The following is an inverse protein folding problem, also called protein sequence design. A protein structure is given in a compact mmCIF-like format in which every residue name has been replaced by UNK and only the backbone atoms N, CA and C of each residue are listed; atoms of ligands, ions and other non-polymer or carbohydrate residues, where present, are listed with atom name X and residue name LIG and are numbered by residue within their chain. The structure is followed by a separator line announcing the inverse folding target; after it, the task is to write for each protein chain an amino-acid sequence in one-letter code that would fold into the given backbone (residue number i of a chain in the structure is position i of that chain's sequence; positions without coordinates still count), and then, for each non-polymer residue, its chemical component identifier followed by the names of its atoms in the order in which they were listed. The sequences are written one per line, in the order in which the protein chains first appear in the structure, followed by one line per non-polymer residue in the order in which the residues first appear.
data_IF_359515631952
#
_entry.id   IF_359515631952
#
_cell.length_a   1.000
_cell.length_b   1.000
_cell.length_c   1.000
_cell.angle_alpha   90.00
_cell.angle_beta   90.00
_cell.angle_gamma   90.00
#
_symmetry.space_group_name_H-M   'P 1'
#
loop_
_entity.id
_entity.type
_entity.pdbx_description
1 polymer ?
#
# COMPACT_ATOMS: atom_id res chain seq x y z
N UNK A 1 -7.57 -9.68 6.82
CA UNK A 1 -7.51 -10.37 5.59
C UNK A 1 -6.40 -10.82 6.02
N UNK A 2 -5.69 -12.56 5.22
CA UNK A 2 -4.53 -12.85 5.83
C UNK A 2 -4.41 -13.88 4.41
N UNK A 3 -3.03 -13.23 3.95
CA UNK A 3 -2.60 -14.14 2.48
C UNK A 3 -1.62 -14.85 3.35
N UNK A 4 -1.20 -15.94 2.29
CA UNK A 4 -0.06 -17.12 2.10
C UNK A 4 0.78 -16.58 0.73
N UNK A 5 1.72 -16.16 0.44
CA UNK A 5 2.96 -16.25 -0.58
C UNK A 5 2.72 -17.31 -1.21
N UNK A 6 2.89 -17.37 -2.56
CA UNK A 6 2.65 -18.54 -3.17
C UNK A 6 3.76 -19.36 -4.15
N UNK A 7 4.61 -18.58 -4.39
CA UNK A 7 5.76 -18.48 -4.81
C UNK A 7 7.12 -18.89 -4.42
N UNK A 8 6.99 -18.32 -2.69
CA UNK A 8 8.03 -18.47 -1.87
C UNK A 8 7.22 -17.87 -0.42
N UNK A 9 8.41 -18.73 0.68
CA UNK A 9 7.87 -18.13 1.83
C UNK A 9 7.74 -16.67 2.38
N UNK A 10 5.89 -16.69 2.84
CA UNK A 10 5.74 -15.13 3.21
C UNK A 10 4.43 -15.74 3.65
N UNK A 11 3.68 -14.50 4.65
CA UNK A 11 2.81 -14.01 4.85
C UNK A 11 2.56 -12.65 4.77
N UNK A 12 0.85 -12.04 4.07
CA UNK A 12 1.02 -10.82 4.66
C UNK A 12 -0.65 -10.83 5.17
N UNK A 13 -0.89 -10.30 6.31
CA UNK A 13 -1.83 -9.62 7.37
C UNK A 13 -2.55 -8.69 7.19
N UNK A 14 -3.67 -8.21 6.98
CA UNK A 14 -3.84 -6.79 6.78
C UNK A 14 -5.53 -6.65 7.23
N UNK A 15 -5.68 -5.07 8.08
CA UNK A 15 -7.30 -4.96 8.57
C UNK A 15 -7.41 -3.98 7.72
N UNK A 16 -8.64 -3.53 6.90
CA UNK A 16 -8.86 -2.70 6.60
C UNK A 16 -9.60 -1.78 7.61
N UNK A 17 -10.31 -0.67 8.13
CA UNK A 17 -10.98 -0.07 8.97
C UNK A 17 -11.21 1.27 9.00
N UNK A 18 -12.81 1.70 9.21
CA UNK A 18 -12.77 3.16 9.18
C UNK A 18 -12.38 3.91 9.71
N UNK A 19 -11.65 5.43 9.50
CA UNK A 19 -10.89 6.21 10.33
C UNK A 19 -10.94 7.40 9.60
N UNK A 20 -11.84 8.40 10.83
CA UNK A 20 -11.97 9.70 10.67
C UNK A 20 -13.53 9.81 9.84
N UNK A 21 -13.66 10.71 8.38
CA UNK A 21 -14.00 10.66 7.31
C UNK A 21 -13.50 9.36 6.02
N UNK A 22 -12.89 8.78 6.31
CA UNK A 22 -12.14 8.03 5.10
C UNK A 22 -11.60 6.38 6.12
N UNK A 23 -10.91 6.03 5.08
CA UNK A 23 -10.66 4.38 5.23
C UNK A 23 -8.84 4.44 5.58
N UNK A 24 -8.67 3.61 6.12
CA UNK A 24 -7.18 3.01 6.90
C UNK A 24 -6.93 1.51 6.53
N UNK A 25 -6.28 1.70 5.63
CA UNK A 25 -5.60 -0.15 5.73
C UNK A 25 -4.15 -0.09 6.47
N UNK A 26 -4.31 -1.13 7.35
CA UNK A 26 -2.73 -1.76 8.45
C UNK A 26 -3.00 -2.83 7.95
N UNK A 27 -1.41 -2.92 7.87
CA UNK A 27 -1.03 -4.65 7.52
C UNK A 27 0.51 -4.74 7.97
N UNK A 28 0.57 -6.30 8.07
CA UNK A 28 2.45 -6.69 7.91
C UNK A 28 2.58 -7.98 7.19
N UNK A 29 3.54 -7.42 6.61
CA UNK A 29 4.11 -8.51 5.00
C UNK A 29 5.27 -8.85 5.61
N UNK A 30 5.63 -10.28 6.31
CA UNK A 30 6.97 -10.98 6.64
C UNK A 30 6.74 -11.96 5.41
N UNK A 31 7.95 -12.37 4.99
CA UNK A 31 8.58 -13.12 3.69
C UNK A 31 10.16 -12.96 3.34
N UNK A 32 9.90 -14.39 2.71
CA UNK A 32 11.82 -14.45 1.93
C UNK A 32 12.04 -13.71 0.87
N UNK A 33 12.77 -13.05 0.84
CA UNK A 33 13.01 -12.45 -0.37
C UNK A 33 14.35 -13.24 -1.19
N UNK A 34 14.72 -12.97 -2.69
CA UNK A 34 15.99 -13.15 -2.80
C UNK A 34 17.54 -12.67 -1.87
N UNK A 35 17.00 -11.57 -1.29
CA UNK A 35 17.93 -10.95 -0.92
C UNK A 35 18.27 -11.17 0.36
N UNK A 36 17.01 -11.83 1.23
CA UNK A 36 17.03 -11.67 2.58
C UNK A 36 15.52 -11.78 3.20
N UNK A 37 15.62 -12.13 4.39
CA UNK A 37 14.53 -11.86 5.33
C UNK A 37 13.59 -9.86 5.04
N UNK A 38 12.43 -10.26 5.17
CA UNK A 38 11.59 -8.94 5.25
C UNK A 38 10.04 -8.91 6.58
N UNK A 39 10.61 -8.11 7.22
CA UNK A 39 9.22 -7.79 7.92
C UNK A 39 9.00 -6.10 7.75
N UNK A 40 7.53 -6.07 7.19
CA UNK A 40 7.30 -5.00 6.58
C UNK A 40 5.95 -4.67 7.59
N UNK A 41 5.95 -3.57 7.73
CA UNK A 41 4.69 -2.90 8.30
C UNK A 41 4.10 -1.82 7.49
N UNK A 42 2.48 -1.88 7.00
CA UNK A 42 2.75 -0.15 5.83
C UNK A 42 1.16 0.10 6.62
N UNK A 43 0.69 1.36 6.13
CA UNK A 43 -0.50 2.03 5.83
C UNK A 43 -0.54 2.57 4.78
N UNK A 44 -2.04 2.33 4.61
CA UNK A 44 -2.24 3.48 3.60
C UNK A 44 -3.67 3.99 3.84
N UNK A 45 -3.89 5.24 3.85
CA UNK A 45 -5.10 6.49 4.47
C UNK A 45 -5.78 6.57 2.70
N UNK A 46 -6.87 6.35 3.36
CA UNK A 46 -8.05 7.16 2.17
C UNK A 46 -8.59 7.85 2.39
N UNK A 47 -9.27 8.82 1.72
CA UNK A 47 -10.58 9.45 1.94
C UNK A 47 -12.00 8.95 1.81
N UNK A 48 -12.73 9.91 1.69
CA UNK A 48 -14.17 8.97 1.93
C UNK A 48 -14.71 8.31 0.44
N UNK A 49 -14.22 8.73 -0.40
CA UNK A 49 -14.47 8.48 -1.79
C UNK A 49 -13.11 7.33 -2.56
N UNK A 50 -12.76 6.87 -1.24
CA UNK A 50 -11.49 5.48 -2.10
C UNK A 50 -10.63 6.14 -2.53
N UNK A 51 -10.15 7.39 -2.61
CA UNK A 51 -8.83 7.62 -3.02
C UNK A 51 -7.79 7.70 -1.98
N UNK A 52 -6.68 7.53 -2.34
CA UNK A 52 -5.47 7.59 -1.39
C UNK A 52 -5.08 8.81 -0.95
N UNK A 53 -5.02 8.80 0.07
CA UNK A 53 -4.44 10.39 0.80
C UNK A 53 -2.56 10.14 1.40
N UNK A 54 -2.56 9.10 1.33
CA UNK A 54 -0.88 8.78 1.57
C UNK A 54 -0.58 7.16 2.21
N UNK A 55 0.43 7.28 2.71
CA UNK A 55 1.37 6.16 3.43
C UNK A 55 2.26 6.22 3.98
N UNK A 56 2.27 5.21 4.59
CA UNK A 56 3.81 4.14 5.09
C UNK A 56 4.81 2.91 5.43
N UNK A 57 5.45 3.15 4.84
CA UNK A 57 5.96 1.59 5.30
C UNK A 57 7.39 1.94 6.42
N UNK A 58 7.36 0.77 7.28
CA UNK A 58 8.55 0.30 8.46
C UNK A 58 8.90 -0.85 8.29
N UNK A 59 10.23 -1.04 9.30
CA UNK A 59 9.79 -2.40 9.21
C UNK A 59 11.68 -2.41 8.75
N UNK A 60 11.86 -3.54 8.27
CA UNK A 60 13.23 -4.03 7.56
C UNK A 60 13.16 -4.88 6.75
N UNK A 61 14.51 -5.04 5.57
CA UNK A 61 14.43 -5.49 4.57
C UNK A 61 15.99 -5.94 4.20
N UNK A 62 16.18 -7.44 4.57
CA UNK A 62 18.01 -7.93 3.79
C UNK A 62 18.69 -7.43 5.00
N UNK A 63 18.06 -7.56 6.50
CA UNK A 63 18.61 -6.56 7.83
C UNK A 63 19.13 -5.39 7.39
N UNK A 64 18.44 -4.49 6.71
CA UNK A 64 18.40 -2.79 6.76
C UNK A 64 17.10 -2.33 7.17
N UNK A 65 16.77 -1.51 8.15
CA UNK A 65 15.90 -0.94 8.63
C UNK A 65 15.12 0.20 7.63
N UNK A 66 14.13 -0.16 7.39
CA UNK A 66 13.28 0.88 6.20
C UNK A 66 12.23 2.14 7.35
N UNK A 67 12.30 2.70 6.62
CA UNK A 67 10.95 3.73 7.21
C UNK A 67 10.77 4.94 6.00
N UNK A 68 9.23 4.86 5.54
CA UNK A 68 8.97 5.46 4.32
C UNK A 68 7.93 6.17 4.68
N UNK A 69 7.57 7.70 4.83
CA UNK A 69 6.39 8.06 4.72
C UNK A 69 6.02 8.46 3.25
N UNK A 70 4.88 8.33 2.87
CA UNK A 70 4.15 9.00 1.41
C UNK A 70 3.01 9.81 1.66
N UNK A 71 2.93 11.05 0.74
CA UNK A 71 2.28 12.32 0.94
C UNK A 71 1.49 12.58 -0.59
N UNK A 72 0.66 12.39 -0.52
CA UNK A 72 -0.49 13.03 -2.04
C UNK A 72 -0.53 14.44 -1.82
N UNK A 73 0.00 15.14 -3.20
CA UNK A 73 -0.05 16.31 -3.70
C UNK A 73 -1.03 16.66 -4.38
N UNK A 74 -1.54 17.55 -4.85
CA UNK A 74 -2.67 17.80 -5.91
C UNK A 74 -1.69 17.99 -7.32
N UNK A 75 -0.18 18.11 -7.20
CA UNK A 75 0.89 17.32 -8.76
C UNK A 75 1.14 16.16 -8.76
N UNK A 76 1.25 15.59 -7.92
CA UNK A 76 1.75 14.06 -7.24
C UNK A 76 2.23 13.85 -6.10
N UNK A 77 3.23 12.93 -5.72
CA UNK A 77 3.61 12.41 -4.85
C UNK A 77 4.97 12.51 -3.96
N UNK A 78 4.64 12.91 -2.98
CA UNK A 78 6.29 12.86 -2.39
C UNK A 78 6.49 11.54 -1.52
N UNK A 79 7.55 11.24 -1.64
CA UNK A 79 8.06 10.34 -1.20
C UNK A 79 9.30 10.83 0.44
N UNK A 80 9.45 10.41 1.23
CA UNK A 80 9.99 11.51 2.71
C UNK A 80 10.30 12.74 2.36
N UNK A 81 9.06 13.24 1.69
CA UNK A 81 9.00 14.81 1.54
C UNK A 81 9.85 15.23 0.16
N UNK A 82 10.79 14.31 -0.57
CA UNK A 82 10.62 14.77 -1.70
C UNK A 82 10.14 14.43 -2.90
N UNK A 83 9.92 15.14 -4.01
CA UNK A 83 9.27 15.08 -4.97
C UNK A 83 9.46 13.92 -5.84
N UNK A 84 8.27 12.80 -5.85
CA UNK A 84 8.15 11.68 -6.74
C UNK A 84 8.18 12.31 -8.04
N UNK A 85 9.15 12.55 -9.15
CA UNK A 85 8.89 13.08 -10.23
C UNK A 85 8.56 12.20 -11.63
N UNK A 86 7.30 12.31 -12.28
CA UNK A 86 6.44 11.84 -13.00
C UNK A 86 5.15 11.18 -12.49
N UNK A 87 4.40 11.29 -11.04
CA UNK A 87 3.59 10.80 -10.67
C UNK A 87 2.30 11.62 -10.61
N UNK A 88 2.22 12.66 -11.37
CA UNK A 88 1.13 13.58 -11.28
C UNK A 88 -0.33 13.27 -11.28
N UNK A 89 0.06 11.87 -12.69
CA UNK A 89 -1.54 11.46 -12.72
C UNK A 89 -1.74 10.04 -11.89
N UNK A 90 -0.82 9.57 -11.16
CA UNK A 90 -1.40 8.66 -10.51
C UNK A 90 -2.39 8.72 -8.98
N UNK A 91 -3.79 8.45 -9.21
CA UNK A 91 -3.95 7.70 -7.68
C UNK A 91 -4.32 7.37 -6.72
N UNK A 92 -3.54 6.02 -6.64
CA UNK A 92 -3.32 4.67 -6.32
C UNK A 92 -2.25 4.18 -5.40
N UNK A 93 -2.16 4.51 -4.49
CA UNK A 93 -0.68 3.59 -3.83
C UNK A 93 -0.68 2.10 -3.89
N UNK A 94 0.35 1.63 -4.78
CA UNK A 94 0.49 0.00 -4.86
C UNK A 94 1.96 -0.60 -3.69
N UNK A 95 1.63 -1.38 -3.18
CA UNK A 95 2.91 -1.70 -2.69
C UNK A 95 3.16 -3.09 -3.11
N UNK A 96 4.04 -3.50 -3.97
CA UNK A 96 4.11 -4.96 -4.81
C UNK A 96 4.62 -6.23 -3.40
N UNK A 97 4.64 -5.72 -2.46
CA UNK A 97 4.97 -6.89 -1.58
C UNK A 97 3.39 -7.47 -0.77
N UNK A 98 2.18 -6.65 -0.93
CA UNK A 98 1.07 -7.01 -0.60
C UNK A 98 0.01 -6.83 -1.69
N UNK A 99 -1.00 -7.81 -1.57
CA UNK A 99 -2.10 -7.83 -2.06
C UNK A 99 -2.99 -7.00 -1.65
N UNK A 100 -3.20 -6.30 -0.58
CA UNK A 100 -4.10 -5.35 0.10
C UNK A 100 -4.20 -4.23 -0.22
N UNK A 101 -3.61 -3.91 -1.53
CA UNK A 101 -3.52 -2.57 -1.75
C UNK A 101 -4.29 -2.47 -3.43
N UNK A 102 -4.55 -3.87 -3.69
CA UNK A 102 -5.69 -4.11 -5.09
C UNK A 102 -6.90 -3.88 -4.69
N UNK A 103 -7.54 -4.21 -2.98
CA UNK A 103 -8.72 -3.51 -3.01
C UNK A 103 -8.98 -2.30 -2.74
N UNK A 104 -8.16 -1.21 -3.12
CA UNK A 104 -8.61 -0.05 -2.53
C UNK A 104 -8.77 0.80 -4.00
N UNK A 105 -7.77 -0.17 -5.00
CA UNK A 105 -7.99 0.46 -6.31
C UNK A 105 -9.57 -0.73 -6.38
N UNK A 106 -10.04 -1.55 -6.56
CA UNK A 106 -11.18 -2.48 -6.95
C UNK A 106 -12.70 -1.72 -6.11
N UNK A 107 -12.36 -0.76 -5.29
CA UNK A 107 -13.23 0.14 -4.30
C UNK A 107 -13.23 1.53 -5.13
N UNK A 108 -12.61 1.89 -5.20
CA UNK A 108 -12.44 3.31 -5.82
C UNK A 108 -12.74 3.26 -7.24
N UNK A 109 -12.95 2.31 -8.66
CA UNK A 109 -13.11 2.28 -9.50
C UNK A 109 -15.12 1.34 -9.74
N UNK A 110 -15.06 1.07 -8.55
CA UNK A 110 -16.73 0.05 -8.27
C UNK A 110 -17.35 -0.20 -9.93
N UNK A 111 -16.40 -0.82 -10.16
CA UNK A 111 -16.74 -1.67 -11.47
C UNK A 111 -17.74 -2.64 -11.80
N UNK A 112 -18.79 -2.37 -12.76
CA UNK A 112 -19.88 -3.29 -12.98
C UNK A 112 -19.06 -4.67 -13.56
N UNK A 113 -19.42 -5.76 -13.13
CA UNK A 113 -18.88 -7.22 -13.67
C UNK A 113 -19.45 -7.09 -15.59
N UNK A 114 -18.39 -7.35 -15.50
CA UNK A 114 -17.77 -7.74 -17.38
C UNK A 114 -17.07 -6.33 -17.43
N UNK A 115 -16.93 -5.33 -17.11
CA UNK A 115 -15.79 -4.03 -17.28
C UNK A 115 -14.70 -3.99 -16.71
N UNK A 116 -13.80 -3.16 -17.37
CA UNK A 116 -12.53 -2.54 -17.19
C UNK A 116 -12.37 -0.95 -17.43
N UNK A 117 -11.36 -0.98 -16.90
CA UNK A 117 -10.43 0.46 -16.75
C UNK A 117 -9.16 0.92 -17.00
#
# INVERSE_FOLDING_TARGET
MLWRRLDRPGHDAARLSRHDEGWLLRGAAVFLDQTGPACIEYEVSLDASWRTTGGKVGGFFAGKSIKHVITRRPDGWLLDGVVATGTGGLLDLDYGFTPATNLLQLRRLDLRIGKAA
#
